data_IF_135035280337
#
_entry.id   IF_135035280337
#
_cell.length_a   1.000
_cell.length_b   1.000
_cell.length_c   1.000
_cell.angle_alpha   90.00
_cell.angle_beta   90.00
_cell.angle_gamma   90.00
#
_symmetry.space_group_name_H-M   'P 1'
#
loop_
_entity.id
_entity.type
_entity.pdbx_description
1 polymer ?
#
# COMPACT_ATOMS: atom_id res chain seq x y z
N UNK A 1 -7.83 -8.68 -63.37
CA UNK A 1 -8.82 -9.23 -63.25
C UNK A 1 -9.06 -9.18 -61.14
N UNK A 2 -10.06 -8.24 -60.97
CA UNK A 2 -11.32 -7.87 -60.48
C UNK A 2 -11.68 -9.36 -59.61
N UNK A 3 -12.32 -8.62 -58.59
CA UNK A 3 -12.63 -8.24 -58.01
C UNK A 3 -13.21 -8.27 -56.20
N UNK A 4 -12.83 -7.29 -55.17
CA UNK A 4 -13.99 -7.07 -54.39
C UNK A 4 -14.87 -7.73 -53.80
N UNK A 5 -14.53 -7.97 -51.97
CA UNK A 5 -16.06 -8.28 -50.99
C UNK A 5 -17.26 -8.13 -51.73
N UNK A 6 -18.11 -8.81 -50.81
CA UNK A 6 -18.68 -7.75 -49.61
C UNK A 6 -19.76 -8.99 -48.42
N UNK A 7 -19.89 -8.20 -47.72
CA UNK A 7 -20.56 -8.35 -46.07
C UNK A 7 -21.90 -9.22 -46.79
N UNK A 8 -22.15 -9.85 -45.49
CA UNK A 8 -24.09 -9.54 -44.51
C UNK A 8 -24.09 -10.68 -43.46
N UNK A 9 -24.48 -10.28 -42.07
CA UNK A 9 -25.74 -10.41 -41.35
C UNK A 9 -27.10 -10.40 -42.14
N UNK A 10 -27.63 -11.65 -41.88
CA UNK A 10 -28.27 -11.46 -39.86
C UNK A 10 -29.16 -12.99 -39.97
N UNK A 11 -29.49 -12.41 -38.85
CA UNK A 11 -31.24 -13.31 -38.10
C UNK A 11 -31.48 -14.56 -37.72
N UNK A 12 -31.54 -14.94 -36.46
CA UNK A 12 -32.77 -15.34 -36.28
C UNK A 12 -33.58 -16.56 -36.19
N UNK A 13 -33.92 -17.17 -35.59
CA UNK A 13 -35.37 -18.19 -35.37
C UNK A 13 -35.34 -19.55 -35.23
N UNK A 14 -35.83 -20.28 -34.26
CA UNK A 14 -36.58 -21.36 -34.08
C UNK A 14 -37.03 -21.65 -32.83
N UNK A 15 -38.44 -21.59 -32.85
CA UNK A 15 -39.39 -21.77 -31.57
C UNK A 15 -39.31 -23.32 -31.79
N UNK A 16 -40.07 -23.75 -30.69
CA UNK A 16 -40.54 -25.23 -30.32
C UNK A 16 -41.12 -25.21 -29.13
N UNK A 17 -42.56 -24.89 -28.44
CA UNK A 17 -43.81 -25.40 -28.69
C UNK A 17 -44.09 -26.00 -27.00
N UNK A 18 -45.20 -26.08 -26.96
CA UNK A 18 -46.51 -26.79 -26.23
C UNK A 18 -46.27 -26.59 -25.23
N UNK A 19 -47.58 -26.24 -24.49
CA UNK A 19 -49.10 -26.02 -24.26
C UNK A 19 -49.60 -25.88 -23.16
N UNK A 20 -50.93 -25.52 -23.15
CA UNK A 20 -52.33 -24.92 -22.28
C UNK A 20 -52.08 -23.82 -22.05
N UNK A 21 -53.40 -23.07 -21.93
CA UNK A 21 -54.64 -23.34 -22.42
C UNK A 21 -55.85 -21.89 -22.57
N UNK A 22 -56.78 -22.34 -23.05
CA UNK A 22 -58.14 -21.04 -23.44
C UNK A 22 -58.52 -19.92 -22.18
N UNK A 23 -58.45 -18.85 -22.52
CA UNK A 23 -59.97 -18.98 -23.73
C UNK A 23 -59.61 -16.78 -23.06
N UNK A 24 -59.54 -16.36 -24.26
CA UNK A 24 -60.66 -14.97 -24.43
C UNK A 24 -60.99 -13.95 -23.58
N UNK A 25 -60.37 -12.57 -23.77
CA UNK A 25 -60.76 -11.55 -24.17
C UNK A 25 -60.07 -10.56 -23.93
N UNK A 26 -60.35 -9.78 -25.26
CA UNK A 26 -59.80 -8.11 -25.42
C UNK A 26 -61.07 -7.60 -25.78
N UNK A 27 -60.42 -6.52 -26.34
CA UNK A 27 -59.79 -5.20 -25.72
C UNK A 27 -59.95 -3.79 -25.01
N UNK A 28 -58.92 -2.59 -25.72
CA UNK A 28 -58.70 -1.57 -25.60
C UNK A 28 -59.08 -0.33 -24.77
N UNK A 29 -58.70 0.88 -24.03
CA UNK A 29 -57.98 1.44 -25.36
C UNK A 29 -57.16 2.51 -24.26
N UNK A 30 -55.95 3.30 -23.74
CA UNK A 30 -55.75 4.29 -25.04
C UNK A 30 -56.21 5.52 -23.88
N UNK A 31 -55.47 6.07 -23.10
CA UNK A 31 -53.77 7.02 -23.64
C UNK A 31 -53.78 8.17 -22.86
N UNK A 32 -52.39 9.10 -22.68
CA UNK A 32 -51.70 10.61 -22.60
C UNK A 32 -52.32 10.55 -21.38
N UNK A 33 -51.05 11.00 -20.68
CA UNK A 33 -50.37 11.69 -19.59
C UNK A 33 -50.71 13.21 -20.19
N UNK A 34 -50.00 14.54 -19.58
CA UNK A 34 -49.58 14.64 -17.75
C UNK A 34 -49.48 16.03 -16.71
N UNK A 35 -49.69 15.69 -16.11
CA UNK A 35 -48.70 16.94 -14.69
C UNK A 35 -49.78 17.75 -14.62
N UNK A 36 -49.95 18.35 -13.64
CA UNK A 36 -49.41 19.82 -12.84
C UNK A 36 -49.94 19.72 -11.47
N UNK A 37 -49.16 19.95 -10.23
CA UNK A 37 -49.44 20.30 -8.88
C UNK A 37 -50.14 21.57 -8.63
N UNK A 38 -50.76 21.63 -7.27
CA UNK A 38 -50.93 22.41 -6.76
C UNK A 38 -51.33 22.33 -4.81
N UNK A 39 -51.12 23.03 -3.97
CA UNK A 39 -51.65 23.24 -2.65
C UNK A 39 -53.23 23.18 -2.01
N UNK A 40 -53.27 22.96 -0.96
CA UNK A 40 -53.39 23.83 0.03
C UNK A 40 -54.94 23.06 0.89
N UNK A 41 -54.76 23.06 2.09
CA UNK A 41 -55.88 22.70 3.00
C UNK A 41 -57.20 23.84 3.33
N UNK A 42 -58.24 23.80 3.78
CA UNK A 42 -58.41 23.45 5.41
C UNK A 42 -59.54 22.42 5.89
N UNK A 43 -59.39 21.75 7.16
CA UNK A 43 -60.61 21.71 8.19
C UNK A 43 -61.24 22.07 8.70
N UNK A 44 -62.39 21.88 9.45
CA UNK A 44 -62.81 20.72 9.92
C UNK A 44 -64.12 20.39 9.80
N UNK A 45 -64.57 19.63 10.50
CA UNK A 45 -66.22 19.23 11.56
C UNK A 45 -66.59 18.08 11.64
N UNK A 46 -66.59 17.36 12.98
CA UNK A 46 -67.32 16.57 13.69
C UNK A 46 -68.22 16.71 14.06
N UNK A 47 -69.52 15.29 13.87
CA UNK A 47 -69.61 14.85 14.72
C UNK A 47 -70.25 13.01 14.46
N UNK A 48 -70.28 12.08 15.56
CA UNK A 48 -71.10 11.48 16.71
C UNK A 48 -70.82 10.38 17.21
N UNK A 49 -70.95 10.12 18.78
CA UNK A 49 -70.33 8.68 19.10
C UNK A 49 -71.72 7.81 19.09
N UNK A 50 -71.15 6.29 18.91
CA UNK A 50 -71.40 5.06 19.56
C UNK A 50 -69.93 4.07 20.32
N UNK A 51 -69.40 3.59 21.30
CA UNK A 51 -69.99 3.30 22.22
C UNK A 51 -69.59 2.18 22.93
N UNK A 52 -69.26 1.80 24.32
CA UNK A 52 -69.02 0.57 24.97
C UNK A 52 -67.42 0.39 25.37
N UNK A 53 -67.26 0.41 26.59
CA UNK A 53 -66.69 -0.44 27.84
C UNK A 53 -65.41 -0.85 27.70
N UNK A 54 -64.95 -0.59 29.13
CA UNK A 54 -63.91 -1.15 29.74
C UNK A 54 -62.39 -2.08 29.43
N UNK A 55 -61.29 -1.71 29.74
CA UNK A 55 -60.64 -2.39 31.34
C UNK A 55 -59.92 -1.74 31.47
N UNK A 56 -59.51 -1.52 33.09
CA UNK A 56 -58.14 -1.04 33.09
C UNK A 56 -56.39 -2.35 32.96
N UNK A 57 -55.69 -1.44 32.93
CA UNK A 57 -54.46 -2.52 33.24
C UNK A 57 -53.72 -3.00 32.60
N UNK A 58 -52.34 -2.14 32.36
CA UNK A 58 -50.99 -2.32 32.57
C UNK A 58 -50.10 -1.33 32.06
N UNK A 59 -49.09 -0.46 33.05
CA UNK A 59 -48.09 0.36 32.93
C UNK A 59 -47.14 -0.81 32.84
N UNK A 60 -46.71 -1.14 31.23
CA UNK A 60 -45.14 -1.63 31.06
C UNK A 60 -44.65 -0.22 31.26
N UNK A 61 -43.54 -0.60 32.55
CA UNK A 61 -42.10 -0.11 32.94
C UNK A 61 -41.04 -0.82 32.47
N UNK A 62 -40.32 0.31 31.42
CA UNK A 62 -39.45 0.34 30.74
C UNK A 62 -37.92 0.64 31.21
N UNK A 63 -37.85 -0.82 31.54
CA UNK A 63 -36.34 -1.24 31.92
C UNK A 63 -35.38 -0.90 31.18
N UNK A 64 -35.16 0.45 31.39
CA UNK A 64 -33.13 0.86 31.34
C UNK A 64 -32.32 0.16 31.69
N UNK A 65 -31.98 -0.89 30.74
CA UNK A 65 -30.72 -2.10 31.15
C UNK A 65 -29.65 -0.81 30.77
N UNK A 66 -28.98 -0.30 31.71
CA UNK A 66 -27.93 0.68 32.40
C UNK A 66 -26.83 -0.46 31.80
N UNK A 67 -26.19 -0.35 30.13
CA UNK A 67 -25.10 -1.12 29.56
C UNK A 67 -23.71 -0.36 30.54
N UNK A 68 -23.22 -1.11 31.18
CA UNK A 68 -22.26 -0.50 31.91
C UNK A 68 -21.20 -0.33 31.21
N UNK A 69 -20.37 0.83 30.63
CA UNK A 69 -19.71 0.91 30.13
C UNK A 69 -18.31 0.74 30.64
N UNK A 70 -17.99 -0.82 30.37
CA UNK A 70 -16.39 -1.24 31.12
C UNK A 70 -14.91 -0.30 30.00
N UNK A 71 -14.74 0.06 30.78
CA UNK A 71 -13.31 0.81 30.54
C UNK A 71 -12.63 -0.28 29.72
N UNK A 72 -12.48 -1.00 28.97
CA UNK A 72 -12.04 -1.67 28.29
C UNK A 72 -10.42 -1.38 27.88
N UNK A 73 -9.52 -1.57 28.77
CA UNK A 73 -8.18 -1.38 28.78
C UNK A 73 -7.71 -2.50 27.61
N UNK A 74 -7.44 -1.80 26.36
CA UNK A 74 -6.70 -2.21 25.46
C UNK A 74 -5.67 -2.54 25.51
N UNK A 75 -5.78 -4.26 26.21
CA UNK A 75 -4.58 -4.97 26.16
C UNK A 75 -4.70 -5.96 24.98
N UNK A 76 -3.94 -5.56 24.00
CA UNK A 76 -3.51 -6.35 22.97
C UNK A 76 -3.84 -7.70 22.84
N UNK A 77 -5.26 -7.80 22.09
CA UNK A 77 -5.26 -9.20 21.83
C UNK A 77 -4.44 -9.91 20.63
N UNK A 78 -3.34 -10.58 20.72
CA UNK A 78 -2.82 -11.60 19.97
C UNK A 78 -4.03 -11.94 19.46
N UNK A 79 -3.97 -11.83 17.93
CA UNK A 79 -4.89 -13.40 17.32
C UNK A 79 -4.39 -14.64 17.88
N UNK A 80 -5.24 -15.42 17.78
CA UNK A 80 -4.43 -17.08 17.71
C UNK A 80 -3.45 -17.34 17.30
N UNK A 81 -2.48 -18.13 17.91
CA UNK A 81 -0.74 -18.13 17.63
C UNK A 81 -0.67 -18.56 16.06
N UNK A 82 -1.83 -19.55 15.15
CA UNK A 82 -1.73 -20.12 14.09
C UNK A 82 -2.54 -19.11 13.20
N UNK A 83 -2.70 -17.94 13.61
CA UNK A 83 -3.14 -16.94 12.54
C UNK A 83 -2.02 -16.24 12.30
N UNK A 84 -1.36 -15.73 13.70
CA UNK A 84 -0.01 -14.81 13.66
C UNK A 84 1.01 -15.36 13.11
N UNK A 85 1.48 -16.69 13.25
CA UNK A 85 2.17 -17.38 12.76
C UNK A 85 2.23 -17.55 10.90
N UNK A 86 0.41 -17.93 10.49
CA UNK A 86 0.74 -17.35 9.16
C UNK A 86 0.88 -16.21 8.38
N UNK A 87 0.22 -15.16 9.11
CA UNK A 87 0.77 -13.39 9.01
C UNK A 87 1.93 -13.57 8.47
N UNK A 88 3.16 -14.14 9.67
CA UNK A 88 4.18 -13.74 9.63
C UNK A 88 5.23 -14.82 7.92
N UNK A 89 4.64 -15.91 7.73
CA UNK A 89 4.99 -16.84 7.09
C UNK A 89 4.65 -15.89 5.44
N UNK A 90 3.59 -15.78 5.57
CA UNK A 90 2.59 -14.54 4.32
C UNK A 90 3.58 -13.89 3.94
N UNK A 91 4.01 -12.95 4.91
CA UNK A 91 4.46 -11.64 4.53
C UNK A 91 5.76 -11.76 4.27
N UNK A 92 6.48 -12.73 5.18
CA UNK A 92 7.89 -13.39 4.61
C UNK A 92 7.77 -13.77 3.23
N UNK A 93 7.22 -15.15 2.82
CA UNK A 93 7.09 -15.28 1.30
C UNK A 93 6.87 -14.25 0.15
N UNK A 94 5.62 -13.34 0.95
CA UNK A 94 5.76 -12.38 0.02
C UNK A 94 6.66 -11.13 -0.49
N UNK A 95 7.51 -10.85 0.67
CA UNK A 95 8.78 -10.29 0.47
C UNK A 95 9.85 -10.65 -0.25
N UNK A 96 10.00 -12.24 -0.02
CA UNK A 96 10.97 -13.08 -0.64
C UNK A 96 10.74 -13.00 -2.07
N UNK A 97 9.23 -13.63 -2.47
CA UNK A 97 8.87 -13.79 -4.14
C UNK A 97 8.99 -12.51 -4.47
N UNK A 98 8.94 -11.24 -4.11
CA UNK A 98 8.92 -9.87 -4.73
C UNK A 98 10.56 -9.82 -5.17
N UNK A 99 11.63 -9.90 -4.38
CA UNK A 99 12.89 -10.01 -4.40
C UNK A 99 13.69 -11.15 -5.45
N UNK A 100 12.79 -12.52 -5.45
CA UNK A 100 13.21 -13.37 -6.39
C UNK A 100 12.76 -13.09 -7.92
N UNK A 101 11.72 -12.62 -8.40
CA UNK A 101 10.90 -11.94 -9.61
C UNK A 101 11.74 -10.81 -9.78
N UNK A 102 12.03 -9.97 -8.86
CA UNK A 102 13.41 -9.16 -8.93
C UNK A 102 14.28 -9.51 -9.94
N UNK A 103 15.06 -10.30 -8.91
CA UNK A 103 16.27 -10.38 -9.60
C UNK A 103 16.47 -11.48 -10.76
N UNK A 104 15.47 -12.30 -10.94
CA UNK A 104 15.25 -13.30 -12.09
C UNK A 104 15.01 -11.91 -13.27
N UNK A 105 14.02 -10.72 -13.23
CA UNK A 105 13.96 -10.16 -13.69
C UNK A 105 15.26 -9.68 -14.26
N UNK A 106 15.74 -8.54 -13.62
CA UNK A 106 17.24 -7.67 -13.67
C UNK A 106 17.89 -8.79 -14.47
N UNK A 107 18.50 -10.16 -13.73
CA UNK A 107 19.29 -10.68 -15.02
C UNK A 107 19.15 -11.26 -16.29
N UNK A 108 17.19 -10.99 -16.80
CA UNK A 108 16.93 -11.42 -17.49
C UNK A 108 17.30 -10.12 -18.58
N UNK A 109 17.09 -8.98 -18.54
CA UNK A 109 17.52 -7.71 -18.87
C UNK A 109 18.50 -7.68 -19.54
N UNK A 110 19.46 -8.04 -18.28
CA UNK A 110 20.88 -7.44 -18.57
C UNK A 110 21.57 -8.50 -19.61
N UNK A 111 21.15 -9.58 -19.62
CA UNK A 111 21.35 -10.73 -20.28
C UNK A 111 20.98 -10.23 -21.64
N UNK A 112 19.98 -9.91 -21.77
CA UNK A 112 18.97 -9.43 -23.26
C UNK A 112 19.80 -8.56 -23.91
N UNK A 113 20.45 -7.15 -22.69
CA UNK A 113 20.10 -5.89 -23.24
C UNK A 113 21.82 -6.16 -23.89
N UNK A 114 22.77 -7.30 -23.08
CA UNK A 114 24.27 -7.54 -23.54
C UNK A 114 24.27 -8.15 -24.48
N UNK A 115 23.44 -8.90 -25.20
CA UNK A 115 23.25 -9.81 -26.28
C UNK A 115 23.23 -8.85 -27.25
N UNK A 116 22.18 -7.82 -27.17
CA UNK A 116 21.63 -6.32 -28.15
C UNK A 116 23.27 -6.00 -28.52
N UNK A 117 24.09 -5.89 -27.81
CA UNK A 117 25.56 -5.09 -27.49
C UNK A 117 25.41 -4.05 -26.52
N UNK A 118 24.48 -3.40 -25.77
CA UNK A 118 24.18 -2.38 -25.02
C UNK A 118 25.60 -2.98 -23.72
N UNK A 119 26.49 -1.82 -23.53
CA UNK A 119 27.03 -2.01 -22.46
C UNK A 119 26.75 -2.38 -20.88
N UNK A 120 25.61 -2.40 -20.86
CA UNK A 120 25.00 -2.47 -19.68
C UNK A 120 25.63 -2.95 -18.44
N UNK A 121 27.13 -3.99 -18.50
CA UNK A 121 27.91 -4.43 -17.48
C UNK A 121 28.58 -3.20 -17.01
N UNK A 122 29.34 -2.87 -18.01
CA UNK A 122 30.36 -1.55 -18.00
C UNK A 122 29.28 -0.08 -17.62
N UNK A 123 28.66 0.24 -17.65
CA UNK A 123 27.70 1.46 -18.03
C UNK A 123 27.26 0.88 -16.35
N UNK A 124 27.36 1.42 -14.72
CA UNK A 124 26.89 2.04 -14.02
C UNK A 124 25.54 2.24 -13.68
N UNK A 125 25.65 3.15 -14.70
CA UNK A 125 24.14 3.93 -14.36
C UNK A 125 23.03 3.09 -15.27
N UNK A 126 23.01 2.75 -16.21
CA UNK A 126 22.60 1.81 -17.02
C UNK A 126 21.62 0.49 -16.34
N UNK A 127 23.11 0.50 -15.24
CA UNK A 127 23.08 -0.97 -14.97
C UNK A 127 22.01 -0.84 -13.42
N UNK A 128 21.95 -0.23 -12.57
CA UNK A 128 21.43 0.52 -11.63
C UNK A 128 20.20 1.00 -11.76
N UNK A 129 19.62 1.88 -13.26
CA UNK A 129 18.76 2.01 -13.53
C UNK A 129 17.58 0.93 -14.09
N UNK A 130 18.07 -0.66 -14.70
CA UNK A 130 17.93 -1.40 -14.44
C UNK A 130 17.68 -2.19 -13.19
N UNK A 131 18.57 -2.30 -12.68
CA UNK A 131 18.32 -3.07 -10.96
C UNK A 131 17.32 -2.68 -10.78
N UNK A 132 17.07 -1.16 -10.67
CA UNK A 132 15.58 -0.41 -9.82
C UNK A 132 14.43 -0.45 -10.48
N UNK A 133 14.60 -0.64 -11.43
CA UNK A 133 13.06 -1.40 -12.61
C UNK A 133 12.70 -2.39 -11.79
N UNK A 134 13.68 -3.02 -12.30
CA UNK A 134 13.50 -4.66 -11.71
C UNK A 134 13.09 -4.93 -10.91
N UNK A 135 13.70 -4.62 -9.45
CA UNK A 135 13.85 -4.80 -8.41
C UNK A 135 12.62 -4.18 -7.40
N UNK A 136 12.67 -2.66 -7.28
CA UNK A 136 11.65 -2.08 -6.91
C UNK A 136 10.23 -1.67 -7.90
N UNK A 137 10.29 -1.66 -8.40
CA UNK A 137 9.73 -1.50 -9.84
C UNK A 137 8.68 -2.99 -10.47
N UNK A 138 9.13 -3.85 -10.54
CA UNK A 138 8.62 -5.02 -10.94
C UNK A 138 8.53 -6.02 -9.35
N UNK A 139 9.77 -6.47 -9.02
CA UNK A 139 10.15 -6.77 -8.02
C UNK A 139 9.22 -6.81 -7.04
N UNK A 140 8.98 -5.66 -6.24
CA UNK A 140 8.32 -5.18 -4.82
C UNK A 140 6.88 -4.55 -5.68
N UNK A 141 6.73 -3.24 -6.16
CA UNK A 141 5.66 -2.45 -6.76
C UNK A 141 4.72 -4.05 -7.42
N UNK A 142 5.11 -4.15 -8.52
CA UNK A 142 4.27 -5.21 -9.71
C UNK A 142 4.00 -6.32 -8.45
N UNK A 143 4.76 -7.15 -8.03
CA UNK A 143 4.56 -8.48 -7.13
C UNK A 143 2.87 -7.90 -5.78
N UNK A 144 3.68 -6.60 -5.73
CA UNK A 144 2.89 -6.28 -4.36
C UNK A 144 0.93 -5.87 -4.92
N UNK A 145 0.98 -5.02 -5.69
CA UNK A 145 -0.40 -5.01 -6.92
C UNK A 145 -1.04 -6.30 -7.21
N UNK A 146 0.03 -7.30 -7.67
CA UNK A 146 -0.49 -8.44 -7.95
C UNK A 146 -1.28 -9.76 -6.97
N UNK A 147 -0.48 -9.70 -6.15
CA UNK A 147 -0.92 -9.95 -4.40
C UNK A 147 -2.38 -9.15 -4.18
N UNK A 148 -2.45 -7.55 -4.15
CA UNK A 148 -3.74 -7.47 -3.92
C UNK A 148 -4.60 -7.64 -4.66
N UNK A 149 -4.29 -8.24 -6.03
CA UNK A 149 -5.08 -8.20 -7.02
C UNK A 149 -5.81 -9.79 -6.75
N UNK A 150 -4.94 -10.46 -6.44
CA UNK A 150 -5.25 -12.12 -6.58
C UNK A 150 -5.78 -12.13 -5.21
N UNK A 151 -5.85 -11.73 -3.82
CA UNK A 151 -6.01 -11.35 -2.93
C UNK A 151 -7.45 -11.23 -2.48
N UNK A 152 -8.28 -10.20 -3.44
CA UNK A 152 -9.03 -9.41 -3.46
C UNK A 152 -9.06 -7.89 -2.22
N UNK A 153 -7.49 -7.63 -1.81
CA UNK A 153 -6.97 -6.93 -0.50
C UNK A 153 -6.39 -5.59 -0.70
N UNK A 154 -7.55 -5.01 -1.72
CA UNK A 154 -7.10 -3.37 -2.14
C UNK A 154 -7.20 -2.30 -1.08
N UNK A 155 -8.05 -3.21 0.30
CA UNK A 155 -8.69 -2.65 1.14
C UNK A 155 -7.86 -2.01 2.33
N UNK A 156 -6.38 -2.92 1.81
CA UNK A 156 -5.36 -2.81 3.19
C UNK A 156 -4.46 -1.75 2.60
N UNK A 157 -4.59 -1.29 1.09
CA UNK A 157 -3.83 0.26 1.07
C UNK A 157 -4.79 1.58 0.86
N UNK A 158 -3.91 2.49 1.89
CA UNK A 158 -4.93 3.83 1.76
C UNK A 158 -4.39 4.55 0.90
N UNK A 159 -4.27 4.87 0.06
CA UNK A 159 -3.72 5.72 -1.05
C UNK A 159 -5.03 7.36 -0.71
N UNK A 160 -4.06 8.31 -0.72
CA UNK A 160 -5.26 9.74 -0.30
C UNK A 160 -4.34 11.01 -0.83
N UNK A 161 -4.55 11.79 -1.20
CA UNK A 161 -3.67 13.32 -1.40
C UNK A 161 -3.58 13.86 -0.09
N UNK A 162 -1.93 14.32 0.00
CA UNK A 162 -2.18 14.55 1.83
C UNK A 162 -2.64 15.72 2.21
N UNK A 163 -3.27 15.75 3.03
CA UNK A 163 -4.04 16.76 4.18
C UNK A 163 -2.53 18.14 4.47
N UNK A 164 -2.78 19.35 5.02
CA UNK A 164 -2.31 20.02 5.69
C UNK A 164 -1.65 19.01 7.20
N UNK A 165 -1.74 18.18 7.75
CA UNK A 165 -2.35 17.33 8.81
C UNK A 165 -0.75 16.58 8.51
N UNK A 166 -0.97 15.47 7.22
CA UNK A 166 -0.02 14.67 6.53
C UNK A 166 1.60 15.87 5.96
N UNK A 167 1.17 16.74 5.64
CA UNK A 167 2.22 17.55 5.48
C UNK A 167 3.02 17.53 7.01
N UNK A 168 2.65 18.06 7.71
CA UNK A 168 3.18 18.62 9.20
C UNK A 168 4.32 17.05 9.41
N UNK A 169 2.90 15.64 9.55
CA UNK A 169 3.79 14.76 9.46
C UNK A 169 4.82 13.99 8.47
N UNK A 170 5.08 14.26 7.28
CA UNK A 170 5.84 14.47 6.08
C UNK A 170 7.24 15.14 7.10
N UNK A 171 6.78 16.25 7.00
CA UNK A 171 7.44 17.21 7.96
C UNK A 171 8.74 16.79 8.97
N UNK A 172 7.54 16.75 10.16
CA UNK A 172 8.34 16.25 11.60
C UNK A 172 8.85 14.77 11.29
N UNK A 173 8.27 13.90 10.43
CA UNK A 173 8.57 12.33 10.38
C UNK A 173 10.35 12.47 9.88
N UNK A 174 10.60 13.41 8.75
CA UNK A 174 11.41 13.71 8.03
C UNK A 174 12.88 13.98 8.65
N UNK A 175 12.34 15.13 9.89
CA UNK A 175 13.09 16.02 10.75
C UNK A 175 13.43 14.96 12.03
N UNK A 176 12.08 13.94 12.86
CA UNK A 176 12.52 12.95 13.65
C UNK A 176 13.53 12.10 13.10
N UNK A 177 13.50 11.54 11.72
CA UNK A 177 14.22 10.29 11.01
C UNK A 177 15.78 10.80 11.33
N UNK A 178 15.66 12.30 10.48
CA UNK A 178 17.57 12.38 10.50
C UNK A 178 17.94 12.62 12.17
N UNK A 179 17.01 13.21 12.98
CA UNK A 179 17.74 13.57 13.99
C UNK A 179 17.81 12.13 14.94
N UNK A 180 16.69 10.87 14.84
CA UNK A 180 16.93 9.36 15.01
C UNK A 180 19.09 9.03 14.29
N UNK A 181 18.74 9.28 13.13
CA UNK A 181 19.60 8.20 12.51
C UNK A 181 20.95 9.41 13.12
N UNK A 182 21.06 10.68 12.97
CA UNK A 182 22.33 10.94 13.46
C UNK A 182 22.78 10.89 15.13
N UNK A 183 21.62 10.75 15.95
CA UNK A 183 21.82 10.29 17.06
C UNK A 183 22.23 8.90 17.33
N UNK A 184 21.90 8.11 16.35
CA UNK A 184 22.40 6.58 16.36
C UNK A 184 24.06 6.67 15.57
N UNK A 185 24.07 7.54 14.65
CA UNK A 185 25.22 7.69 14.07
C UNK A 185 26.62 8.32 15.30
N UNK A 186 26.13 9.03 15.99
CA UNK A 186 26.50 9.69 17.00
C UNK A 186 27.18 8.61 18.38
N UNK A 187 26.25 7.85 18.62
CA UNK A 187 26.46 6.84 19.62
C UNK A 187 27.40 5.67 18.96
N UNK A 188 26.93 5.18 17.40
CA UNK A 188 28.25 4.36 17.31
C UNK A 188 30.06 4.75 17.11
N UNK A 189 29.85 6.20 16.89
CA UNK A 189 31.08 7.19 17.04
C UNK A 189 31.42 7.35 18.41
N UNK A 190 30.56 7.28 18.96
CA UNK A 190 31.41 6.86 20.33
C UNK A 190 31.89 5.73 20.93
N UNK A 191 31.60 4.33 20.26
CA UNK A 191 31.90 3.21 20.88
C UNK A 191 32.92 2.46 19.72
N UNK A 192 33.23 3.59 18.66
CA UNK A 192 33.71 3.18 17.48
C UNK A 192 33.28 1.75 16.63
N UNK A 193 31.79 1.80 16.77
CA UNK A 193 31.21 1.35 15.91
C UNK A 193 31.35 1.76 13.90
N UNK A 194 31.69 0.99 13.27
CA UNK A 194 31.54 1.19 11.97
C UNK A 194 30.23 0.67 11.41
N UNK A 195 29.76 1.76 10.53
CA UNK A 195 28.60 0.64 9.32
C UNK A 195 29.65 0.43 8.03
N UNK A 196 29.06 -0.58 7.04
CA UNK A 196 29.77 -0.82 5.99
C UNK A 196 29.30 0.10 4.83
N UNK A 197 30.51 0.15 4.23
CA UNK A 197 30.38 1.00 2.56
C UNK A 197 29.61 0.23 1.89
N UNK A 198 28.48 0.29 1.19
CA UNK A 198 27.57 -0.14 0.50
C UNK A 198 28.11 -0.21 -0.72
N UNK A 199 27.74 -1.31 -1.91
CA UNK A 199 28.20 -1.07 -3.52
C UNK A 199 27.86 0.12 -4.11
N UNK A 200 26.55 0.71 -3.86
CA UNK A 200 26.01 2.06 -4.54
C UNK A 200 26.77 2.91 -3.52
N UNK A 201 27.29 3.46 -2.88
CA UNK A 201 27.53 4.43 -2.01
C UNK A 201 29.16 4.37 -2.84
N UNK A 202 29.86 3.27 -2.93
CA UNK A 202 30.98 3.36 -3.58
C UNK A 202 30.87 3.74 -5.01
N UNK A 203 30.06 2.96 -5.96
CA UNK A 203 29.89 3.71 -7.32
C UNK A 203 29.50 5.16 -7.45
N UNK A 204 28.56 5.10 -6.57
CA UNK A 204 28.13 6.84 -6.38
C UNK A 204 29.54 7.57 -5.99
N UNK A 205 30.29 7.38 -5.53
CA UNK A 205 31.97 7.95 -5.06
C UNK A 205 32.34 8.25 -6.19
N UNK A 206 32.71 6.93 -7.04
CA UNK A 206 33.49 7.01 -8.12
C UNK A 206 32.52 7.49 -9.60
N UNK A 207 31.45 7.35 -9.33
CA UNK A 207 30.20 8.19 -10.55
C UNK A 207 29.86 8.93 -10.22
N UNK A 208 29.84 10.44 -9.68
CA UNK A 208 28.97 11.03 -8.82
C UNK A 208 27.68 11.59 -9.78
N UNK A 209 27.56 11.38 -10.99
CA UNK A 209 26.43 11.60 -11.77
C UNK A 209 25.14 10.58 -11.39
N UNK A 210 25.97 8.92 -10.99
CA UNK A 210 24.37 8.31 -10.86
C UNK A 210 23.77 8.97 -9.40
N UNK A 211 24.43 8.95 -8.78
CA UNK A 211 23.58 9.81 -7.44
C UNK A 211 22.26 10.52 -8.07
N UNK A 212 22.81 11.25 -8.91
CA UNK A 212 21.80 12.65 -9.83
C UNK A 212 20.37 11.40 -10.16
N UNK A 213 20.96 10.74 -10.66
CA UNK A 213 20.15 9.74 -11.78
C UNK A 213 19.35 9.14 -10.35
N UNK A 214 19.86 8.58 -9.21
CA UNK A 214 18.97 7.85 -8.15
C UNK A 214 18.15 8.69 -7.50
N UNK A 215 18.10 10.25 -7.35
CA UNK A 215 17.35 11.20 -7.05
C UNK A 215 15.87 11.18 -7.53
N UNK A 216 15.55 11.13 -8.95
CA UNK A 216 14.01 11.24 -9.47
C UNK A 216 13.89 9.59 -9.83
N UNK A 217 14.57 8.14 -9.36
CA UNK A 217 14.37 7.16 -9.39
C UNK A 217 13.89 6.52 -8.24
N UNK A 218 14.39 7.36 -6.88
CA UNK A 218 13.96 7.31 -5.86
C UNK A 218 12.32 7.33 -5.35
N UNK A 219 11.79 8.36 -5.63
CA UNK A 219 10.68 8.91 -5.58
C UNK A 219 9.83 8.37 -6.48
N UNK A 220 9.87 7.49 -7.71
CA UNK A 220 9.03 6.97 -8.81
C UNK A 220 8.88 5.47 -8.34
N UNK A 221 9.87 4.62 -8.18
CA UNK A 221 10.24 3.48 -7.87
C UNK A 221 10.68 3.37 -6.88
N UNK A 222 11.49 3.37 -6.30
CA UNK A 222 12.22 3.08 -4.70
C UNK A 222 11.20 2.97 -3.92
N UNK A 223 10.75 4.30 -3.73
CA UNK A 223 9.68 4.51 -2.50
C UNK A 223 8.56 4.18 -2.83
N UNK A 224 7.97 4.05 -3.65
CA UNK A 224 6.80 3.79 -3.75
C UNK A 224 6.81 1.92 -3.91
N UNK A 225 7.61 1.27 -4.39
CA UNK A 225 7.59 0.17 -4.53
C UNK A 225 7.92 -0.48 -3.28
N UNK A 226 8.75 -0.14 -2.72
CA UNK A 226 8.99 -0.23 -0.97
C UNK A 226 7.52 -0.44 -0.41
N UNK A 227 7.68 1.14 0.26
CA UNK A 227 5.97 1.44 0.97
C UNK A 227 5.57 0.30 0.85
N UNK A 228 4.49 0.46 -0.51
CA UNK A 228 3.92 -0.86 -0.66
C UNK A 228 3.75 -2.36 -0.56
N UNK A 229 5.57 -2.71 -0.57
CA UNK A 229 5.27 -4.16 -0.42
C UNK A 229 5.51 -4.08 0.94
N UNK A 230 6.30 -2.94 1.59
CA UNK A 230 6.49 -2.95 3.30
C UNK A 230 5.61 -2.69 4.22
N UNK A 231 5.03 -1.83 3.93
CA UNK A 231 3.57 -0.73 4.58
C UNK A 231 2.41 -1.07 4.57
N UNK A 232 2.09 -1.46 2.85
CA UNK A 232 1.43 -1.91 2.43
C UNK A 232 0.41 -3.44 2.06
N UNK A 233 1.08 -4.20 2.20
CA UNK A 233 1.42 -5.74 2.15
C UNK A 233 1.83 -6.18 3.29
N UNK A 234 3.23 -6.20 3.41
CA UNK A 234 3.85 -7.08 4.99
C UNK A 234 3.07 -6.68 6.41
N UNK A 235 3.19 -5.02 6.41
CA UNK A 235 2.74 -4.89 7.74
C UNK A 235 1.06 -4.81 7.70
N UNK A 236 0.10 -4.19 6.73
CA UNK A 236 -1.22 -4.99 6.55
C UNK A 236 -1.59 -5.94 7.08
N UNK A 237 -0.38 -7.42 6.31
CA UNK A 237 -1.07 -8.34 6.75
C UNK A 237 -1.34 -8.89 8.28
N UNK A 238 -0.05 -8.46 9.21
CA UNK A 238 0.54 -8.47 10.06
C UNK A 238 -0.41 -7.55 11.08
N UNK A 239 -1.24 -6.79 10.66
CA UNK A 239 -1.84 -5.53 11.43
C UNK A 239 -3.10 -6.34 11.84
N UNK A 240 -3.24 -7.68 10.98
CA UNK A 240 -4.58 -8.42 10.86
C UNK A 240 -4.78 -9.24 12.52
N UNK A 241 -3.54 -9.90 12.74
CA UNK A 241 -3.07 -10.18 13.86
C UNK A 241 -2.39 -10.34 15.18
N UNK A 242 -1.40 -8.92 14.77
CA UNK A 242 -0.84 -8.00 15.55
C UNK A 242 -1.25 -6.93 15.94
N UNK A 243 -1.38 -6.55 16.94
CA UNK A 243 -1.22 -5.10 17.69
C UNK A 243 -0.51 -3.68 16.59
N UNK A 244 -0.56 -2.95 16.85
CA UNK A 244 0.21 -2.06 16.19
C UNK A 244 1.41 -2.09 16.08
N UNK A 245 2.09 -1.92 17.95
CA UNK A 245 3.32 -2.26 17.83
C UNK A 245 4.12 -3.23 17.36
N UNK A 246 3.52 -4.32 17.79
CA UNK A 246 4.34 -5.88 17.45
C UNK A 246 4.20 -5.86 15.75
N UNK A 247 3.20 -5.05 14.99
CA UNK A 247 3.09 -5.61 14.11
C UNK A 247 4.09 -4.27 13.23
N UNK A 248 4.16 -3.12 13.06
CA UNK A 248 5.28 -2.25 12.96
C UNK A 248 6.93 -3.02 13.10
N UNK A 249 7.15 -3.40 14.10
CA UNK A 249 8.05 -3.64 14.93
C UNK A 249 9.02 -5.10 13.92
N UNK A 250 7.61 -6.00 13.56
CA UNK A 250 7.68 -7.67 13.05
C UNK A 250 8.16 -6.91 11.64
N UNK A 251 6.86 -5.91 11.06
CA UNK A 251 7.68 -5.40 9.21
C UNK A 251 8.77 -4.95 9.42
N UNK A 252 9.13 -3.54 10.08
CA UNK A 252 10.69 -3.35 10.44
C UNK A 252 11.78 -4.29 10.34
N UNK A 253 11.94 -5.47 10.92
CA UNK A 253 12.79 -6.58 10.79
C UNK A 253 12.22 -7.03 9.88
N UNK A 254 11.87 -7.24 9.12
CA UNK A 254 11.25 -7.99 7.64
C UNK A 254 12.06 -7.05 6.54
N UNK A 255 11.71 -6.06 7.10
CA UNK A 255 12.53 -5.08 5.84
C UNK A 255 13.98 -4.66 6.19
N UNK A 256 14.58 -4.99 7.29
CA UNK A 256 16.19 -4.43 7.34
C UNK A 256 16.67 -5.74 6.59
N UNK A 257 15.92 -6.94 6.93
CA UNK A 257 16.42 -8.21 6.47
C UNK A 257 16.48 -8.18 5.06
N UNK A 258 15.86 -7.86 4.34
CA UNK A 258 15.77 -7.69 3.37
C UNK A 258 16.90 -6.72 2.39
N UNK A 259 17.27 -6.04 3.21
CA UNK A 259 18.58 -5.25 3.14
C UNK A 259 19.56 -5.98 2.95
N UNK A 260 19.77 -7.61 3.02
CA UNK A 260 21.52 -7.77 3.63
C UNK A 260 21.84 -7.84 2.34
N UNK A 261 21.56 -7.90 1.48
CA UNK A 261 22.23 -7.90 0.18
C UNK A 261 23.37 -6.76 -0.30
N UNK A 262 22.92 -5.72 0.47
CA UNK A 262 23.71 -4.19 0.49
C UNK A 262 24.71 -4.77 0.93
N UNK A 263 24.70 -5.70 2.11
CA UNK A 263 26.34 -5.75 3.23
C UNK A 263 26.56 -7.44 3.05
N UNK A 264 26.36 -7.61 1.88
CA UNK A 264 26.99 -9.28 2.46
C UNK A 264 28.88 -9.88 2.26
N UNK A 265 29.24 -8.84 1.28
CA UNK A 265 30.89 -8.73 1.88
C UNK A 265 31.19 -8.41 3.55
N UNK A 266 29.86 -7.63 4.23
CA UNK A 266 30.38 -6.99 5.46
C UNK A 266 30.97 -8.17 6.54
N UNK A 267 32.59 -7.32 7.53
CA UNK A 267 31.70 -8.16 8.60
C UNK A 267 30.40 -8.15 9.63
N UNK A 268 30.31 -9.01 10.60
CA UNK A 268 29.09 -9.23 11.86
C UNK A 268 28.73 -7.90 11.84
N UNK A 269 29.56 -7.39 12.93
CA UNK A 269 29.55 -6.05 13.90
C UNK A 269 28.83 -4.70 12.82
N UNK A 270 29.67 -4.69 11.56
CA UNK A 270 29.14 -4.03 10.52
C UNK A 270 27.86 -3.78 10.04
N UNK A 271 27.56 -5.80 9.94
CA UNK A 271 26.34 -5.41 9.10
C UNK A 271 25.15 -5.61 10.49
N UNK A 272 25.11 -5.50 11.52
CA UNK A 272 24.45 -5.47 12.99
C UNK A 272 24.18 -4.15 13.13
N UNK A 273 25.03 -3.13 12.70
CA UNK A 273 25.42 -1.33 12.81
C UNK A 273 24.39 -1.04 11.60
N UNK A 274 24.32 -1.72 10.48
CA UNK A 274 23.60 -1.15 9.37
C UNK A 274 21.71 -2.00 9.64
N UNK A 275 21.89 -2.81 9.50
CA UNK A 275 20.64 -3.25 9.79
C UNK A 275 19.60 -2.59 11.00
N UNK A 276 20.53 -1.87 11.92
CA UNK A 276 19.84 -1.39 12.86
C UNK A 276 19.37 0.04 12.41
N UNK A 277 20.43 0.93 11.76
CA UNK A 277 19.71 1.90 11.04
C UNK A 277 19.03 1.66 10.10
N UNK A 278 18.83 0.77 9.07
CA UNK A 278 17.37 0.71 8.17
C UNK A 278 16.40 -0.13 9.22
N UNK A 279 16.43 -0.68 9.92
CA UNK A 279 14.99 -1.35 11.07
C UNK A 279 14.85 0.09 11.62
N UNK A 280 15.76 0.90 12.35
CA UNK A 280 15.10 2.53 12.78
C UNK A 280 14.80 3.10 11.48
N UNK A 281 14.65 3.31 10.68
CA UNK A 281 14.38 4.18 9.95
C UNK A 281 13.27 3.73 9.10
N UNK A 282 13.16 2.13 9.24
CA UNK A 282 11.51 1.21 8.92
C UNK A 282 10.87 1.57 9.99
N UNK A 283 11.03 1.85 11.24
CA UNK A 283 9.94 1.90 12.52
C UNK A 283 9.48 3.01 12.06
N UNK A 284 10.54 4.42 11.72
CA UNK A 284 9.55 5.87 11.53
C UNK A 284 8.30 5.45 10.34
N UNK A 285 9.08 5.00 9.34
CA UNK A 285 8.06 4.92 8.34
C UNK A 285 6.74 4.08 8.38
N UNK A 286 6.96 2.96 9.13
CA UNK A 286 5.64 2.14 9.92
C UNK A 286 5.19 2.87 10.61
N UNK A 287 5.51 3.34 11.48
CA UNK A 287 5.15 4.81 12.51
C UNK A 287 4.12 6.12 11.82
N UNK A 288 4.27 6.22 10.91
CA UNK A 288 4.39 7.30 10.30
C UNK A 288 2.89 6.88 8.89
N UNK A 289 2.67 5.39 8.51
CA UNK A 289 1.39 4.88 7.84
C UNK A 289 0.83 4.86 8.75
N UNK A 290 0.93 4.59 10.14
CA UNK A 290 -0.22 4.19 11.00
C UNK A 290 -0.92 5.56 11.40
N UNK A 291 -0.09 6.36 11.93
CA UNK A 291 -0.58 7.89 12.19
C UNK A 291 -1.05 8.59 11.31
N UNK A 292 -1.06 8.79 9.61
CA UNK A 292 -1.58 8.79 8.76
C UNK A 292 -3.06 8.63 8.50
N UNK A 293 -2.39 7.03 8.59
CA UNK A 293 -3.43 6.30 7.23
C UNK A 293 -3.68 6.54 6.03
N UNK A 294 -2.14 7.03 5.39
CA UNK A 294 -2.07 7.48 4.00
C UNK A 294 -0.55 6.57 3.64
N UNK A 295 -0.01 5.80 2.71
CA UNK A 295 0.83 5.69 1.91
C UNK A 295 1.61 6.44 1.35
N UNK A 296 1.30 7.56 1.04
CA UNK A 296 1.60 8.50 0.43
C UNK A 296 2.95 9.37 1.15
N UNK A 297 2.62 9.76 2.87
CA UNK A 297 3.43 9.92 3.63
C UNK A 297 4.57 9.76 3.78
N UNK A 298 4.41 7.82 4.35
CA UNK A 298 5.70 7.07 4.13
C UNK A 298 6.35 7.48 2.98
N UNK A 299 5.94 7.13 2.14
CA UNK A 299 6.67 7.30 0.38
C UNK A 299 7.27 9.03 0.19
N UNK A 300 6.86 9.57 0.45
CA UNK A 300 7.55 11.46 0.42
C UNK A 300 8.35 11.14 1.42
N UNK A 301 8.76 10.66 2.98
CA UNK A 301 9.45 10.51 3.89
C UNK A 301 10.63 9.97 3.45
N UNK A 302 10.33 8.64 2.87
CA UNK A 302 11.44 7.55 2.69
C UNK A 302 12.25 8.21 1.09
N UNK A 303 11.78 8.44 0.02
CA UNK A 303 12.23 9.20 -0.94
C UNK A 303 12.69 10.23 -0.83
N UNK A 304 12.32 11.36 0.37
CA UNK A 304 13.00 12.46 0.92
C UNK A 304 14.02 12.05 1.57
N UNK A 305 14.22 11.20 2.26
CA UNK A 305 15.36 10.91 3.20
C UNK A 305 16.43 10.41 1.90
N UNK A 306 16.58 9.51 1.43
CA UNK A 306 16.77 9.03 0.05
C UNK A 306 17.58 9.92 -0.87
N UNK A 307 16.63 10.86 -1.35
CA UNK A 307 17.07 11.82 -2.07
C UNK A 307 18.37 12.95 -1.56
N UNK A 308 17.89 13.21 -0.21
CA UNK A 308 18.92 13.67 0.85
C UNK A 308 20.32 13.21 0.84
N UNK A 309 20.49 12.04 0.81
CA UNK A 309 21.64 10.94 0.75
C UNK A 309 22.20 10.72 -0.39
N UNK A 310 21.59 10.64 -1.67
CA UNK A 310 22.17 10.81 -3.07
C UNK A 310 22.65 12.27 -2.98
N UNK A 311 22.02 13.43 -2.71
CA UNK A 311 22.29 14.69 -2.87
C UNK A 311 23.31 14.78 -1.98
N UNK A 312 23.74 14.33 -0.77
CA UNK A 312 25.00 14.39 0.29
C UNK A 312 26.71 13.37 -1.00
N UNK A 313 25.90 12.42 -1.29
CA UNK A 313 26.34 11.60 -2.04
C UNK A 313 27.20 12.39 -2.99
N UNK A 314 26.58 12.72 -3.88
CA UNK A 314 26.67 13.79 -4.78
C UNK A 314 28.12 14.86 -4.50
N UNK A 315 27.65 15.70 -3.79
CA UNK A 315 28.22 16.83 -3.31
C UNK A 315 30.16 16.40 -2.54
N UNK A 316 30.04 15.13 -1.84
CA UNK A 316 30.97 14.37 -1.34
C UNK A 316 31.45 13.93 -2.70
N UNK A 317 31.25 13.23 -3.96
CA UNK A 317 32.34 12.97 -4.89
C UNK A 317 32.78 13.92 -5.77
N UNK A 318 31.77 15.01 -5.73
CA UNK A 318 32.56 16.23 -6.66
C UNK A 318 33.34 17.42 -6.08
N UNK A 319 33.54 16.85 -4.86
CA UNK A 319 34.65 17.73 -3.76
C UNK A 319 33.49 19.00 -3.50
N UNK A 320 32.53 18.97 -3.35
CA UNK A 320 31.83 20.37 -3.16
C UNK A 320 31.48 20.25 -1.23
N UNK A 321 31.35 19.19 -1.02
CA UNK A 321 31.39 18.74 0.87
C UNK A 321 32.51 17.90 0.97
N UNK A 322 33.02 18.81 2.13
CA UNK A 322 34.37 18.00 2.56
C UNK A 322 34.38 16.89 3.70
#
# INVERSE_FOLDING_TARGET
MTCSFPSRRPACSRANSRASGRSRSRPSSGGSRPRADCSAEPTPTRPRRSGRNASLGSSRRIRVTRVRAGVSHDTAALGPRESQLRAVVLSLGLGITGFVVGVAVFVLAVNALTALGIPVRANVVLRYGISIIALQGVGLLVTSLAFFRWRDRFDLIKLRVPTRRDVGLIVGGLVGLLALLAALSALYSRFGIQTPTTPIVQDGLETPVLALYLIPLTYLLVGPGEELMFRGAVQGLLRESYSRVPGIVIASAVFAVAHAGNVLAAPLGEKLAYFAVIFTLSLVLGALYELSDNLVVPMLVHGTYNAFTFLQLYLVGTGQLG
#
